data_IF_042588517179
#
_entry.id   IF_042588517179
#
_cell.length_a   1.000
_cell.length_b   1.000
_cell.length_c   1.000
_cell.angle_alpha   90.00
_cell.angle_beta   90.00
_cell.angle_gamma   90.00
#
_symmetry.space_group_name_H-M   'P 1'
#
loop_
_entity.id
_entity.type
_entity.pdbx_description
1 polymer ?
#
# COMPACT_ATOMS: atom_id res chain seq x y z
N UNK A 1 -5.29 1.50 3.22
CA UNK A 1 -5.83 0.39 3.04
C UNK A 1 -7.04 0.87 1.21
N UNK A 2 -6.12 -0.22 0.56
CA UNK A 2 -6.49 0.08 -0.53
C UNK A 2 -7.55 -0.59 -0.66
N UNK A 3 -8.64 -0.25 -0.96
CA UNK A 3 -9.57 -0.71 -1.87
C UNK A 3 -9.76 -1.15 -2.95
N UNK A 4 -10.21 -2.54 -3.06
CA UNK A 4 -9.56 -3.16 -4.59
C UNK A 4 -10.88 -2.64 -6.00
N UNK A 5 -12.47 -2.46 -5.40
CA UNK A 5 -13.01 -1.68 -6.43
C UNK A 5 -12.50 -0.43 -6.75
N UNK A 6 -12.15 0.39 -5.42
CA UNK A 6 -11.90 1.98 -5.56
C UNK A 6 -10.85 2.05 -6.28
N UNK A 7 -9.77 0.87 -6.12
CA UNK A 7 -8.50 0.99 -7.00
C UNK A 7 -8.75 0.67 -8.55
N UNK A 8 -9.61 -0.30 -8.77
CA UNK A 8 -9.77 -0.64 -10.13
C UNK A 8 -10.43 0.72 -10.94
N UNK A 9 -11.35 1.20 -10.12
CA UNK A 9 -12.38 2.01 -10.71
C UNK A 9 -11.32 3.61 -10.96
N UNK A 10 -10.34 3.58 -10.06
CA UNK A 10 -9.26 4.59 -9.93
C UNK A 10 -8.43 4.32 -11.42
N UNK A 11 -8.14 3.05 -11.61
CA UNK A 11 -7.26 2.97 -12.66
C UNK A 11 -7.69 2.93 -13.84
N UNK A 12 -9.08 2.31 -14.29
CA UNK A 12 -9.51 2.33 -15.48
C UNK A 12 -9.83 3.79 -15.79
N UNK A 13 -10.29 4.56 -14.87
CA UNK A 13 -10.40 6.17 -14.79
C UNK A 13 -9.26 7.05 -15.18
N UNK A 14 -7.95 6.41 -14.80
CA UNK A 14 -6.41 6.95 -15.06
C UNK A 14 -6.30 6.74 -16.22
N UNK A 15 -6.59 5.72 -17.11
CA UNK A 15 -6.38 5.27 -18.30
C UNK A 15 -7.47 5.54 -19.01
N UNK A 16 -8.50 6.13 -19.11
CA UNK A 16 -9.08 6.84 -19.93
C UNK A 16 -8.56 8.30 -19.86
N UNK A 17 -8.72 8.75 -19.08
CA UNK A 17 -8.42 10.06 -18.67
C UNK A 17 -6.70 10.24 -19.43
N UNK A 18 -6.03 9.50 -19.12
CA UNK A 18 -4.21 9.74 -20.08
C UNK A 18 -4.22 9.03 -21.47
N UNK A 19 -4.88 8.38 -22.05
CA UNK A 19 -5.29 8.13 -23.39
C UNK A 19 -5.67 9.14 -24.23
N UNK A 20 -6.45 9.84 -23.47
CA UNK A 20 -6.75 11.24 -24.38
C UNK A 20 -6.53 12.64 -23.85
N UNK A 21 -5.75 12.87 -22.78
CA UNK A 21 -5.18 13.79 -22.01
C UNK A 21 -3.60 14.00 -21.38
N UNK A 22 -2.95 12.77 -21.93
CA UNK A 22 -1.69 12.71 -21.61
C UNK A 22 -0.84 13.33 -21.97
N UNK A 23 -1.00 14.84 -22.69
CA UNK A 23 -0.14 15.84 -22.76
C UNK A 23 -0.37 17.34 -22.15
N UNK A 24 -1.75 17.53 -21.60
CA UNK A 24 -2.21 18.16 -20.93
C UNK A 24 -1.51 18.19 -19.27
N UNK A 25 -0.83 17.40 -18.62
CA UNK A 25 -0.41 17.27 -17.50
C UNK A 25 1.13 17.57 -17.60
N UNK A 26 1.87 18.73 -16.90
CA UNK A 26 2.66 19.35 -16.99
C UNK A 26 4.16 18.51 -15.48
N UNK A 27 3.31 18.37 -14.88
CA UNK A 27 3.84 18.04 -13.14
C UNK A 27 2.66 17.09 -12.47
N UNK A 28 3.17 15.98 -12.04
CA UNK A 28 2.09 16.12 -10.65
C UNK A 28 2.68 15.31 -9.35
N UNK A 29 2.35 16.36 -8.68
CA UNK A 29 3.15 16.60 -7.41
C UNK A 29 2.39 15.89 -6.05
N UNK A 30 2.66 14.60 -5.51
CA UNK A 30 1.87 14.36 -4.19
C UNK A 30 2.92 14.89 -3.29
N UNK A 31 2.17 15.37 -2.32
CA UNK A 31 3.13 16.10 -0.92
C UNK A 31 2.45 15.46 0.17
N UNK A 32 3.73 15.71 1.36
CA UNK A 32 2.89 15.25 2.44
C UNK A 32 2.65 13.56 2.44
N UNK A 33 3.51 12.72 1.16
CA UNK A 33 3.15 11.79 1.42
C UNK A 33 3.57 10.59 2.16
N UNK A 34 2.46 9.87 3.12
CA UNK A 34 3.22 8.72 3.56
C UNK A 34 3.93 7.22 3.15
N UNK A 35 4.68 6.49 3.57
CA UNK A 35 5.23 5.34 2.72
C UNK A 35 3.76 4.13 1.55
N UNK A 36 3.27 4.11 2.32
CA UNK A 36 1.88 3.65 1.47
C UNK A 36 1.64 3.75 0.14
N UNK A 37 1.37 5.45 -0.16
CA UNK A 37 1.67 6.32 -1.23
C UNK A 37 2.19 5.98 -2.84
N UNK A 38 3.73 5.86 -2.24
CA UNK A 38 4.29 5.66 -3.00
C UNK A 38 3.84 3.76 -3.32
N UNK A 39 3.44 2.98 -2.43
CA UNK A 39 3.56 1.60 -3.10
C UNK A 39 2.10 1.81 -3.73
N UNK A 40 1.32 2.22 -3.51
CA UNK A 40 -0.39 2.59 -3.94
C UNK A 40 -0.02 3.08 -5.61
N UNK A 41 0.85 3.74 -5.74
CA UNK A 41 1.28 4.24 -7.40
C UNK A 41 2.47 3.17 -7.42
N UNK A 42 2.83 2.01 -6.86
CA UNK A 42 3.58 1.21 -7.71
C UNK A 42 2.81 0.51 -8.53
N UNK A 43 1.70 -0.06 -7.82
CA UNK A 43 0.64 -0.63 -8.12
C UNK A 43 0.02 0.22 -9.68
N UNK A 44 -0.47 1.57 -9.62
CA UNK A 44 -1.24 2.10 -10.64
C UNK A 44 -0.49 2.60 -12.20
N UNK A 45 1.16 2.47 -11.48
CA UNK A 45 1.91 2.62 -12.17
C UNK A 45 1.84 2.09 -13.80
N UNK A 46 1.61 1.11 -13.78
CA UNK A 46 1.50 0.08 -15.02
C UNK A 46 0.48 0.68 -15.87
N UNK A 47 -0.25 1.33 -15.54
CA UNK A 47 -1.85 2.29 -16.34
C UNK A 47 -1.40 3.58 -16.97
N UNK A 48 -0.45 4.12 -16.25
CA UNK A 48 -0.03 5.70 -16.48
C UNK A 48 1.04 5.90 -17.81
N UNK A 49 0.79 6.01 -18.70
CA UNK A 49 1.67 6.32 -19.75
C UNK A 49 3.42 6.48 -19.07
N UNK A 50 4.45 6.21 -20.47
CA UNK A 50 5.89 6.71 -20.08
C UNK A 50 5.72 8.28 -19.39
N UNK A 51 5.75 8.83 -20.09
CA UNK A 51 5.65 10.23 -20.32
C UNK A 51 5.06 10.99 -19.01
N UNK A 52 3.96 10.36 -18.30
CA UNK A 52 3.33 10.54 -17.85
C UNK A 52 3.88 10.13 -15.90
N UNK A 53 4.61 9.04 -16.11
CA UNK A 53 5.03 8.39 -14.97
C UNK A 53 6.82 9.24 -14.95
N UNK A 54 7.17 9.81 -15.34
CA UNK A 54 8.64 10.98 -15.00
C UNK A 54 8.08 12.04 -14.81
N UNK A 55 7.03 12.65 -14.73
CA UNK A 55 6.45 14.08 -14.06
C UNK A 55 5.55 13.78 -13.06
N UNK A 56 5.45 12.19 -12.56
CA UNK A 56 5.22 12.24 -11.28
C UNK A 56 6.25 12.02 -10.09
N UNK A 57 5.80 13.70 -9.10
CA UNK A 57 7.04 13.35 -7.66
C UNK A 57 6.17 12.82 -6.80
N UNK A 58 6.58 11.94 -5.99
CA UNK A 58 5.80 11.54 -4.34
C UNK A 58 6.90 12.15 -3.69
N UNK A 59 6.32 12.74 -2.50
CA UNK A 59 7.76 13.54 -1.29
C UNK A 59 6.62 13.49 -0.21
N UNK A 60 7.70 13.23 0.68
CA UNK A 60 7.57 13.22 2.12
C UNK A 60 6.91 14.38 2.44
N UNK A 61 6.68 14.67 4.07
CA UNK A 61 6.84 15.89 4.02
C UNK A 61 7.32 17.00 4.55
N UNK A 62 8.68 16.39 4.97
CA UNK A 62 10.08 17.43 4.94
C UNK A 62 10.45 17.78 3.76
N UNK A 63 10.49 16.83 2.39
CA UNK A 63 10.68 17.25 1.38
C UNK A 63 9.45 18.27 0.53
N UNK A 64 8.39 18.27 0.83
CA UNK A 64 7.60 19.18 0.29
C UNK A 64 7.65 20.18 0.13
N UNK A 65 8.13 21.99 0.89
CA UNK A 65 8.38 22.80 0.71
C UNK A 65 9.49 22.93 -0.62
N UNK A 66 10.54 22.28 -0.43
CA UNK A 66 11.94 22.36 -1.27
C UNK A 66 11.46 21.76 -2.50
N UNK A 67 10.15 20.61 -2.52
CA UNK A 67 10.14 20.17 -3.72
C UNK A 67 8.26 21.18 -4.62
N UNK A 68 8.02 21.95 -3.94
CA UNK A 68 7.08 23.11 -4.24
C UNK A 68 7.55 24.11 -4.84
N UNK A 69 8.64 24.52 -3.94
CA UNK A 69 9.68 25.89 -4.56
C UNK A 69 9.91 24.90 -5.95
N UNK A 70 10.82 24.35 -6.55
CA UNK A 70 10.99 24.01 -7.90
C UNK A 70 10.28 24.31 -8.91
N UNK A 71 8.93 23.79 -8.50
CA UNK A 71 8.25 23.99 -9.60
C UNK A 71 6.98 24.85 -9.80
N UNK A 72 6.76 25.82 -8.60
CA UNK A 72 5.93 27.45 -8.44
C UNK A 72 6.50 27.84 -7.31
N UNK A 73 6.27 29.19 -7.81
CA UNK A 73 6.64 30.34 -6.82
C UNK A 73 6.54 29.99 -5.50
N UNK A 74 7.32 30.64 -4.59
CA UNK A 74 6.66 30.53 -3.37
C UNK A 74 5.60 31.46 -3.30
N UNK A 75 5.42 32.71 -4.10
CA UNK A 75 4.09 33.73 -3.17
C UNK A 75 3.02 32.93 -3.82
N UNK A 76 2.64 31.85 -4.86
CA UNK A 76 1.55 31.49 -4.96
C UNK A 76 1.97 29.54 -4.10
N UNK A 77 2.28 29.38 -3.54
CA UNK A 77 2.42 27.85 -2.63
C UNK A 77 1.56 28.66 -1.02
N UNK A 78 0.54 27.77 -0.91
CA UNK A 78 0.56 28.02 0.67
C UNK A 78 1.18 27.96 1.86
N UNK A 79 1.03 28.92 2.62
CA UNK A 79 2.12 28.92 4.04
C UNK A 79 1.92 27.17 4.24
N UNK A 80 0.98 26.26 4.30
CA UNK A 80 1.26 25.05 4.90
C UNK A 80 1.94 24.02 4.04
N UNK A 81 2.08 24.35 3.04
CA UNK A 81 2.88 23.64 2.32
C UNK A 81 4.35 23.98 2.17
N UNK A 82 4.63 24.99 2.68
CA UNK A 82 5.96 25.66 3.07
C UNK A 82 6.01 27.14 2.19
N UNK A 83 5.14 27.60 1.48
CA UNK A 83 5.18 29.06 0.66
C UNK A 83 5.01 30.04 1.62
N UNK A 84 4.30 30.91 0.87
CA UNK A 84 4.42 32.65 1.45
C UNK A 84 2.81 33.19 1.26
N UNK A 85 1.87 32.39 0.50
CA UNK A 85 0.55 32.67 -0.22
C UNK A 85 -0.29 32.95 1.13
N UNK A 86 -1.02 34.05 1.26
CA UNK A 86 -1.89 33.95 2.54
C UNK A 86 -3.03 34.73 1.94
N UNK A 87 -4.19 34.03 1.08
CA UNK A 87 -5.22 34.80 0.35
C UNK A 87 -6.19 34.56 1.72
N UNK A 88 -7.14 36.20 1.66
CA UNK A 88 -8.38 36.31 2.09
C UNK A 88 -9.20 35.29 1.65
N UNK A 89 -9.91 34.74 2.85
CA UNK A 89 -10.27 33.64 2.76
C UNK A 89 -10.30 32.14 2.85
N UNK A 90 -8.73 32.04 2.55
CA UNK A 90 -8.09 30.79 2.33
C UNK A 90 -7.49 30.55 0.81
N UNK A 91 -6.26 30.17 0.76
CA UNK A 91 -5.68 29.60 -0.95
C UNK A 91 -6.31 28.66 -1.40
N UNK A 92 -7.24 27.74 -0.99
CA UNK A 92 -7.50 26.67 -1.70
C UNK A 92 -8.56 26.54 -1.25
N UNK A 93 -9.51 26.81 -2.43
CA UNK A 93 -11.49 26.48 -2.17
C UNK A 93 -11.62 25.29 -1.47
N UNK A 94 -12.57 25.28 -0.24
CA UNK A 94 -12.62 23.75 0.34
C UNK A 94 -11.78 23.53 1.44
N UNK A 95 -10.30 24.00 1.60
CA UNK A 95 -9.98 24.19 2.64
C UNK A 95 -10.10 24.92 3.56
N UNK A 96 -10.82 24.97 4.72
CA UNK A 96 -11.04 25.52 5.32
C UNK A 96 -10.17 25.03 6.48
N UNK A 97 -8.91 25.48 7.25
CA UNK A 97 -8.58 25.10 8.66
C UNK A 97 -9.90 25.02 9.61
N UNK A 98 -11.34 25.24 9.36
CA UNK A 98 -12.37 25.16 10.59
C UNK A 98 -12.74 23.83 9.79
N UNK A 99 -12.48 23.21 8.52
CA UNK A 99 -13.15 21.96 8.41
C UNK A 99 -12.01 20.92 8.79
N UNK A 100 -10.45 20.78 8.76
CA UNK A 100 -10.18 19.73 9.13
C UNK A 100 -10.32 19.57 10.78
N UNK A 101 -10.28 20.27 12.23
CA UNK A 101 -10.53 19.81 12.63
C UNK A 101 -12.00 19.40 12.90
N UNK A 102 -12.57 18.84 11.82
CA UNK A 102 -14.17 18.69 12.16
C UNK A 102 -14.05 16.74 11.65
N UNK A 103 -13.45 16.41 10.56
CA UNK A 103 -13.42 15.62 9.87
C UNK A 103 -13.05 14.21 11.27
N UNK A 104 -11.89 14.73 12.38
CA UNK A 104 -11.23 13.80 12.92
C UNK A 104 -12.16 13.27 14.04
N UNK A 105 -13.50 13.43 14.28
CA UNK A 105 -14.55 12.87 15.01
C UNK A 105 -16.03 12.54 14.29
N UNK A 106 -15.79 11.99 13.09
CA UNK A 106 -16.90 11.41 12.48
C UNK A 106 -16.59 10.29 11.42
N UNK A 107 -16.18 9.68 12.69
CA UNK A 107 -16.15 8.28 12.05
C UNK A 107 -16.80 8.07 10.89
N UNK A 108 -16.57 7.87 9.61
CA UNK A 108 -17.55 7.20 8.24
C UNK A 108 -17.59 5.90 8.96
N UNK A 109 -19.46 5.98 9.30
CA UNK A 109 -19.95 4.61 9.37
C UNK A 109 -19.98 3.88 7.97
N UNK A 110 -19.30 3.11 7.74
CA UNK A 110 -19.03 1.92 6.51
C UNK A 110 -20.73 1.40 6.38
N UNK A 111 -21.60 2.29 5.37
CA UNK A 111 -22.08 1.83 4.77
C UNK A 111 -22.02 0.10 4.31
N UNK A 112 -22.10 -0.91 4.86
CA UNK A 112 -22.83 -1.98 3.76
C UNK A 112 -23.75 -1.90 3.07
N UNK A 113 -23.52 -2.37 1.48
CA UNK A 113 -23.99 -2.38 0.52
C UNK A 113 -23.26 -3.77 -0.17
N UNK A 114 -24.32 -4.73 0.10
CA UNK A 114 -24.00 -6.15 -0.82
C UNK A 114 -24.44 -5.73 -1.77
N UNK A 115 -23.71 -5.99 -2.84
CA UNK A 115 -23.77 -5.75 -4.30
C UNK A 115 -23.32 -7.01 -4.86
N UNK A 116 -24.36 -7.88 -5.33
CA UNK A 116 -24.24 -9.56 -5.88
C UNK A 116 -23.36 -9.27 -7.26
N UNK A 117 -22.41 -9.33 -7.62
CA UNK A 117 -21.66 -10.14 -8.76
C UNK A 117 -20.56 -10.90 -8.45
N UNK A 118 -20.43 -12.04 -9.23
CA UNK A 118 -19.39 -12.82 -9.01
C UNK A 118 -18.15 -12.47 -9.73
N UNK A 119 -16.93 -11.82 -8.62
CA UNK A 119 -16.06 -11.41 -8.70
C UNK A 119 -15.31 -11.05 -7.33
N UNK A 120 -14.07 -12.43 -6.97
CA UNK A 120 -13.47 -12.23 -5.77
C UNK A 120 -13.08 -11.11 -5.59
N UNK A 121 -13.79 -10.50 -4.67
CA UNK A 121 -13.42 -9.06 -3.80
C UNK A 121 -12.23 -9.13 -3.05
N UNK A 122 -11.17 -8.70 -2.59
CA UNK A 122 -9.78 -8.67 -2.15
C UNK A 122 -10.83 -7.85 -0.44
N UNK A 123 -10.87 -9.12 0.43
CA UNK A 123 -11.50 -8.86 1.24
C UNK A 123 -10.43 -7.94 2.73
N UNK A 124 -10.63 -6.87 3.13
CA UNK A 124 -10.17 -6.06 4.33
C UNK A 124 -10.00 -7.42 5.21
N UNK A 125 -8.71 -7.74 5.95
CA UNK A 125 -8.97 -8.94 7.35
C UNK A 125 -8.33 -8.15 8.53
N UNK A 126 -9.07 -8.03 9.15
CA UNK A 126 -8.58 -7.62 10.81
C UNK A 126 -8.56 -8.49 11.89
N UNK A 127 -7.32 -8.86 12.11
CA UNK A 127 -6.90 -9.53 12.64
C UNK A 127 -5.86 -9.29 14.22
N UNK A 128 -6.65 -9.80 15.37
CA UNK A 128 -6.29 -9.79 16.34
C UNK A 128 -5.14 -10.91 17.41
N UNK A 129 -3.39 -10.13 17.35
CA UNK A 129 -2.76 -11.05 17.75
C UNK A 129 -2.38 -11.15 18.68
N UNK A 130 -2.57 -11.71 19.49
CA UNK A 130 -2.15 -12.19 21.31
C UNK A 130 -0.72 -12.46 21.45
N UNK A 131 -0.28 -12.13 22.97
CA UNK A 131 1.24 -11.73 22.63
C UNK A 131 1.72 -13.55 22.82
N UNK A 132 2.59 -13.57 21.95
CA UNK A 132 3.40 -14.99 21.70
C UNK A 132 2.80 -15.47 20.60
N UNK A 133 1.41 -14.76 20.21
CA UNK A 133 0.99 -15.51 18.94
C UNK A 133 1.36 -15.10 17.37
N UNK A 134 1.03 -15.65 16.36
CA UNK A 134 1.47 -15.54 14.60
C UNK A 134 0.11 -15.26 13.89
N UNK A 135 0.53 -15.30 12.80
CA UNK A 135 -0.54 -15.38 11.73
C UNK A 135 0.54 -15.55 10.47
N UNK A 136 -0.09 -16.13 9.79
CA UNK A 136 0.28 -16.62 8.54
C UNK A 136 -0.40 -16.80 7.00
N UNK A 137 0.10 -16.23 6.41
CA UNK A 137 -0.22 -16.38 5.00
C UNK A 137 0.62 -17.19 3.95
N UNK A 138 -0.11 -18.23 2.91
CA UNK A 138 0.83 -19.42 2.25
C UNK A 138 0.02 -19.27 0.91
N UNK A 139 0.97 -18.65 -0.35
CA UNK A 139 1.01 -18.81 -1.42
C UNK A 139 1.55 -19.77 -2.26
N UNK A 140 1.59 -20.34 -3.07
CA UNK A 140 2.10 -21.23 -3.55
C UNK A 140 2.07 -20.38 -5.10
N UNK A 141 3.28 -20.12 -6.26
CA UNK A 141 3.19 -19.29 -7.05
C UNK A 141 4.01 -19.94 -8.38
N UNK A 142 3.79 -19.71 -9.28
CA UNK A 142 4.24 -20.15 -10.87
C UNK A 142 5.48 -19.09 -11.03
N UNK A 143 6.47 -19.34 -11.97
CA UNK A 143 7.45 -18.23 -12.44
C UNK A 143 6.07 -16.96 -12.60
N UNK A 144 6.76 -15.86 -12.03
CA UNK A 144 5.93 -14.67 -12.94
C UNK A 144 4.92 -14.37 -12.02
N UNK A 145 3.94 -14.69 -11.02
CA UNK A 145 3.07 -14.84 -10.69
C UNK A 145 3.46 -13.73 -9.16
N UNK A 146 2.35 -12.96 -9.31
CA UNK A 146 2.86 -11.60 -8.18
C UNK A 146 1.85 -11.74 -6.70
N UNK A 147 2.49 -11.05 -5.60
CA UNK A 147 1.67 -11.40 -4.46
C UNK A 147 1.91 -10.37 -3.57
N UNK A 148 0.58 -9.46 -3.68
CA UNK A 148 0.53 -7.72 -3.23
C UNK A 148 0.34 -8.09 -1.59
N UNK A 149 0.95 -7.09 -0.90
CA UNK A 149 0.37 -6.86 0.69
C UNK A 149 0.31 -5.76 1.17
N UNK A 150 -0.55 -5.13 2.00
CA UNK A 150 -0.68 -3.89 2.84
C UNK A 150 -0.97 -4.58 4.21
N UNK A 151 -0.49 -3.72 4.82
CA UNK A 151 -0.88 -3.93 6.39
C UNK A 151 -0.30 -2.98 7.20
N UNK A 152 -1.23 -2.38 8.42
CA UNK A 152 -1.30 -1.48 9.37
C UNK A 152 -1.67 -1.94 10.73
N UNK A 153 -0.56 -1.66 11.43
CA UNK A 153 -1.25 -1.65 13.42
C UNK A 153 -1.97 -0.67 13.45
N UNK A 154 -3.06 -0.14 13.76
CA UNK A 154 -3.85 1.14 14.16
C UNK A 154 -3.08 1.21 15.19
N UNK A 155 -3.05 0.85 16.45
CA UNK A 155 -2.07 1.79 17.35
C UNK A 155 -0.83 1.81 17.47
N UNK A 156 -0.15 2.08 16.10
CA UNK A 156 1.55 2.31 15.67
C UNK A 156 2.59 1.58 16.44
N UNK A 157 2.08 0.31 17.09
CA UNK A 157 2.80 -0.48 18.06
C UNK A 157 3.36 -1.51 16.73
N UNK A 158 4.61 -1.85 16.71
CA UNK A 158 4.99 -2.92 15.47
C UNK A 158 4.76 -4.03 15.52
N UNK A 159 4.55 -4.96 14.69
CA UNK A 159 4.72 -6.25 14.30
C UNK A 159 5.98 -7.13 13.96
N UNK A 160 6.27 -8.28 14.51
CA UNK A 160 7.52 -8.45 13.64
C UNK A 160 6.99 -9.10 12.48
N UNK A 161 7.58 -9.06 11.37
CA UNK A 161 6.57 -8.82 9.76
C UNK A 161 8.08 -9.85 8.91
N UNK A 162 7.98 -10.89 8.63
CA UNK A 162 9.19 -11.56 8.02
C UNK A 162 8.67 -12.41 6.50
N UNK A 163 9.03 -12.64 5.89
CA UNK A 163 8.59 -13.05 4.05
C UNK A 163 9.74 -14.33 4.05
N UNK A 164 9.51 -15.24 3.36
CA UNK A 164 9.98 -16.26 3.43
C UNK A 164 9.29 -17.05 1.82
N UNK A 165 10.31 -17.08 0.99
CA UNK A 165 10.11 -18.05 -0.40
C UNK A 165 11.27 -19.16 -0.65
N UNK A 166 10.52 -20.15 -0.77
CA UNK A 166 11.02 -21.77 -1.06
C UNK A 166 10.95 -22.40 -2.41
N UNK A 167 11.82 -22.10 -3.45
CA UNK A 167 11.92 -23.08 -4.72
C UNK A 167 10.97 -24.66 -4.67
N UNK A 168 10.06 -24.93 -5.49
CA UNK A 168 9.13 -26.17 -5.83
C UNK A 168 9.98 -27.40 -5.39
N UNK A 169 11.06 -27.03 -6.01
CA UNK A 169 12.19 -28.47 -5.64
C UNK A 169 12.84 -28.86 -4.45
N UNK A 170 12.80 -27.89 -3.75
CA UNK A 170 12.96 -27.79 -2.11
C UNK A 170 11.67 -27.99 -1.39
N UNK A 171 10.48 -27.37 -1.45
CA UNK A 171 9.65 -27.19 -1.03
C UNK A 171 8.37 -28.83 -1.03
N UNK A 172 9.30 -29.65 -1.31
CA UNK A 172 8.55 -31.02 -1.04
C UNK A 172 8.00 -31.48 0.15
N UNK A 173 7.05 -31.56 0.87
CA UNK A 173 7.01 -32.33 1.90
C UNK A 173 6.96 -31.32 3.13
N UNK A 174 7.05 -30.36 2.84
CA UNK A 174 7.05 -29.30 4.03
C UNK A 174 5.42 -28.71 4.27
N UNK A 175 5.23 -28.85 5.44
CA UNK A 175 3.33 -28.62 5.53
C UNK A 175 3.98 -26.85 6.21
N UNK A 176 3.95 -26.24 4.78
CA UNK A 176 3.90 -24.70 5.17
C UNK A 176 3.30 -23.89 6.21
N UNK A 177 2.35 -24.11 6.73
CA UNK A 177 0.75 -23.20 7.29
C UNK A 177 2.25 -24.02 8.60
N UNK A 178 2.30 -25.02 9.04
CA UNK A 178 2.60 -25.74 10.53
C UNK A 178 4.06 -25.65 11.03
N UNK A 179 4.79 -25.49 9.68
CA UNK A 179 6.37 -25.73 9.62
C UNK A 179 7.34 -24.17 10.97
N UNK A 180 7.74 -24.83 12.03
CA UNK A 180 8.54 -23.83 12.41
C UNK A 180 9.39 -23.29 12.10
N UNK A 181 9.03 -21.64 12.37
CA UNK A 181 10.02 -20.84 11.47
C UNK A 181 11.86 -21.42 11.60
N UNK A 182 11.85 -21.43 12.70
CA UNK A 182 13.37 -21.74 12.72
C UNK A 182 14.46 -22.76 12.05
N UNK A 183 13.33 -23.76 11.49
CA UNK A 183 13.36 -24.34 10.34
C UNK A 183 13.68 -24.41 8.77
N UNK A 184 13.14 -22.77 8.95
CA UNK A 184 12.81 -21.67 7.55
C UNK A 184 13.58 -20.70 7.24
N UNK A 185 14.43 -20.44 8.76
CA UNK A 185 15.33 -19.43 8.13
C UNK A 185 16.17 -19.05 7.55
N UNK A 186 16.50 -19.94 6.68
CA UNK A 186 17.28 -20.21 5.54
C UNK A 186 16.74 -19.98 4.40
N UNK A 187 15.60 -20.01 4.57
CA UNK A 187 14.86 -19.21 3.48
C UNK A 187 14.42 -17.72 3.60
N UNK A 188 14.79 -16.63 4.52
CA UNK A 188 14.08 -15.47 4.77
C UNK A 188 14.60 -14.61 3.98
N UNK A 189 13.70 -13.77 3.33
CA UNK A 189 13.68 -12.80 2.21
C UNK A 189 14.24 -11.65 3.27
N UNK A 190 12.96 -10.80 3.40
CA UNK A 190 13.66 -10.23 4.91
C UNK A 190 12.64 -10.24 6.06
N UNK A 191 13.09 -9.77 7.30
CA UNK A 191 12.66 -9.64 8.74
C UNK A 191 12.55 -8.44 9.31
N UNK A 192 11.23 -8.08 9.72
CA UNK A 192 11.52 -6.71 10.02
C UNK A 192 10.71 -6.50 11.55
N UNK A 193 10.33 -4.92 12.00
CA UNK A 193 9.15 -4.60 13.05
C UNK A 193 8.36 -3.86 12.89
N UNK A 194 7.58 -3.60 11.35
CA UNK A 194 7.29 -2.44 11.16
C UNK A 194 5.45 -2.01 11.97
N UNK A 195 5.36 -0.95 12.18
CA UNK A 195 3.77 -0.69 12.43
C UNK A 195 2.43 -0.81 11.58
N UNK A 196 3.44 -0.60 10.14
CA UNK A 196 3.04 -0.75 8.78
C UNK A 196 3.72 -1.21 7.88
N UNK A 197 3.38 -1.88 6.61
CA UNK A 197 4.05 -2.80 5.37
C UNK A 197 3.09 -2.60 4.28
N UNK A 198 3.66 -2.35 3.50
CA UNK A 198 3.15 -2.72 1.87
C UNK A 198 4.25 -2.66 0.62
N UNK A 199 3.84 -3.77 0.10
CA UNK A 199 5.35 -4.17 -0.77
C UNK A 199 4.47 -5.28 -1.63
N UNK A 200 5.41 -6.08 -2.53
CA UNK A 200 5.08 -6.98 -3.12
C UNK A 200 6.24 -7.98 -3.80
N UNK A 201 5.81 -9.55 -3.87
CA UNK A 201 6.71 -10.10 -4.56
C UNK A 201 6.47 -11.04 -5.80
N UNK A 202 7.17 -10.82 -6.84
CA UNK A 202 7.23 -11.76 -7.73
C UNK A 202 8.17 -12.88 -7.85
N UNK A 203 7.45 -13.69 -8.39
CA UNK A 203 8.40 -15.36 -8.29
C UNK A 203 8.99 -15.73 -9.40
N UNK A 204 10.54 -15.55 -8.99
CA UNK A 204 11.37 -15.81 -10.68
C UNK A 204 11.37 -16.80 -10.84
N UNK A 205 11.00 -18.03 -9.97
CA UNK A 205 10.93 -19.65 -10.32
C UNK A 205 9.52 -20.17 -9.45
N UNK A 206 8.94 -21.22 -9.77
CA UNK A 206 8.15 -21.77 -9.20
C UNK A 206 8.16 -22.25 -7.39
N UNK A 207 7.52 -21.70 -6.64
CA UNK A 207 7.91 -21.63 -5.62
C UNK A 207 6.77 -21.75 -4.28
N UNK A 208 7.27 -21.57 -3.07
CA UNK A 208 6.40 -21.12 -1.97
C UNK A 208 6.65 -20.16 -1.28
N UNK A 209 5.71 -19.02 -1.35
CA UNK A 209 6.01 -17.60 -0.38
C UNK A 209 4.91 -18.07 1.16
N UNK A 210 5.44 -17.51 1.55
CA UNK A 210 4.90 -17.60 3.42
C UNK A 210 5.52 -16.12 4.07
N UNK A 211 4.10 -15.39 4.42
CA UNK A 211 4.05 -13.89 4.91
C UNK A 211 3.81 -14.33 5.86
N UNK A 212 4.69 -13.92 7.28
CA UNK A 212 4.21 -13.99 9.09
C UNK A 212 4.37 -13.27 9.49
N UNK A 213 2.97 -12.97 10.19
CA UNK A 213 3.04 -11.58 11.34
C UNK A 213 3.43 -12.13 12.89
N UNK A 214 4.24 -11.56 13.15
CA UNK A 214 4.12 -12.47 14.73
C UNK A 214 4.07 -11.25 16.15
N UNK A 215 3.66 -11.67 17.09
CA UNK A 215 3.65 -10.74 18.41
C UNK A 215 4.21 -11.04 19.35
N UNK A 216 5.79 -11.96 18.98
CA UNK A 216 6.08 -12.70 20.19
C UNK A 216 7.00 -12.39 20.70
N UNK A 217 7.80 -10.73 20.65
CA UNK A 217 8.01 -9.57 21.51
C UNK A 217 7.43 -8.77 22.30
N UNK A 218 5.95 -8.88 22.21
CA UNK A 218 5.03 -8.33 23.14
C UNK A 218 5.04 -9.16 24.27
N UNK A 219 5.02 -9.23 25.53
CA UNK A 219 4.85 -9.63 26.81
C UNK A 219 3.23 -10.03 27.67
N UNK A 220 2.49 -8.67 27.41
CA UNK A 220 1.02 -8.86 27.60
C UNK A 220 0.32 -8.41 26.69
N UNK A 221 0.87 -7.16 25.92
CA UNK A 221 -0.48 -6.65 24.99
C UNK A 221 -0.62 -7.49 23.62
N UNK A 222 -2.33 -7.82 23.11
CA UNK A 222 -2.20 -7.69 21.83
C UNK A 222 -2.44 -6.67 20.90
N UNK A 223 -1.60 -7.30 19.67
CA UNK A 223 -1.53 -6.62 18.66
C UNK A 223 -2.67 -6.56 17.67
N UNK A 224 -3.35 -5.43 17.25
CA UNK A 224 -4.51 -5.61 16.42
C UNK A 224 -3.95 -4.91 14.54
N UNK A 225 -4.02 -5.79 13.60
CA UNK A 225 -3.16 -5.41 12.36
C UNK A 225 -4.55 -5.91 11.89
N UNK A 226 -4.83 -4.53 10.67
CA UNK A 226 -5.46 -4.44 9.46
C UNK A 226 -4.66 -4.81 8.19
N UNK A 227 -4.73 -5.51 7.35
CA UNK A 227 -4.35 -6.67 6.42
C UNK A 227 -5.05 -6.79 4.71
N UNK A 228 -4.63 -6.63 3.91
CA UNK A 228 -4.89 -7.56 3.04
C UNK A 228 -3.96 -8.00 2.15
N UNK A 229 -3.97 -9.31 1.67
CA UNK A 229 -2.83 -9.52 0.97
C UNK A 229 -4.20 -10.39 -0.09
N UNK A 230 -3.35 -10.39 -1.26
CA UNK A 230 -3.37 -11.01 -2.35
C UNK A 230 -2.98 -11.45 -3.71
N UNK A 231 -2.91 -11.94 -4.93
CA UNK A 231 -2.13 -12.46 -5.65
C UNK A 231 -2.58 -11.50 -6.73
N UNK A 232 -1.71 -11.09 -7.54
CA UNK A 232 -2.18 -10.10 -8.89
C UNK A 232 -2.17 -11.29 -9.91
N UNK A 233 -3.45 -11.05 -10.97
CA UNK A 233 -3.80 -11.77 -11.89
C UNK A 233 -2.11 -11.87 -13.11
N UNK A 234 -2.24 -12.32 -13.82
CA UNK A 234 -0.97 -12.10 -14.35
C UNK A 234 -1.33 -11.95 -15.76
N UNK A 235 -0.38 -10.61 -16.02
CA UNK A 235 -0.92 -9.63 -17.46
C UNK A 235 -0.22 -10.76 -18.30
N UNK A 236 -1.37 -11.46 -19.56
CA UNK A 236 -1.15 -12.12 -20.24
C UNK A 236 -1.10 -11.17 -21.47
N UNK A 237 0.26 -10.68 -21.62
CA UNK A 237 0.78 -10.11 -22.85
C UNK A 237 0.58 -11.09 -23.75
N UNK A 238 -0.42 -10.58 -24.48
CA UNK A 238 -0.90 -10.87 -26.37
C UNK A 238 -0.09 -10.48 -27.28
N UNK A 239 0.67 -11.55 -27.55
CA UNK A 239 1.69 -11.04 -28.79
C UNK A 239 1.14 -10.37 -29.65
#
# INVERSE_FOLDING_TARGET
MLWKPALDLFMNTLRELFQYYSQCVYQILIVNSPAMVMFAYKIVRGVLPPGVQRKVHIVDAQDTPATMRKFIDEANVPDFYGGTCRCPGGCIEGYGQAQAKRRDKESVSSASEEAANGEVGVVTEDIALKAGQEHRRVFTLKKGETVVWEFVTPSGNGVTFAKYFEPSNEAKGVDWERVHLSKVERYVISKESPSEGSDEYTAGIDGVLVLVWDNKQSWFSAKHLQMKVFKQASEQTSA
#
